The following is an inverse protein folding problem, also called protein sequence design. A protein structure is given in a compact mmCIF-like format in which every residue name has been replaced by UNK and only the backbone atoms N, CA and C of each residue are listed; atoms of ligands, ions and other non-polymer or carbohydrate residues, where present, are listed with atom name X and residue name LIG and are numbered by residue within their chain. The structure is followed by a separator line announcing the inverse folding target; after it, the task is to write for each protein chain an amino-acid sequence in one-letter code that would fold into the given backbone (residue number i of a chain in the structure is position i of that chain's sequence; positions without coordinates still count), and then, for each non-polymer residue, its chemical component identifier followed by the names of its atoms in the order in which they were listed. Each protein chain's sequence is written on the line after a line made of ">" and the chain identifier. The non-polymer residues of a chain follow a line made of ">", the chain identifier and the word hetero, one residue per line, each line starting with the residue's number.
data_IF_612157592091
#
_entry.id   IF_612157592091
#
_cell.length_a   1.000
_cell.length_b   1.000
_cell.length_c   1.000
_cell.angle_alpha   90.00
_cell.angle_beta   90.00
_cell.angle_gamma   90.00
#
_symmetry.space_group_name_H-M   'P 1'
#
loop_
_entity.id
_entity.type
_entity.pdbx_description
1 polymer ?
#
# COMPACT_ATOMS: atom_id res chain seq x y z
N UNK A 1 -30.71 1.39 7.74
CA UNK A 1 -30.50 2.08 6.31
C UNK A 1 -29.76 1.09 5.67
N UNK A 2 -30.00 1.61 3.87
CA UNK A 2 -29.41 -0.02 3.32
C UNK A 2 -27.98 0.91 3.05
N UNK A 3 -27.19 0.07 1.89
CA UNK A 3 -26.09 0.60 1.62
C UNK A 3 -26.25 0.36 0.14
N UNK A 4 -26.08 1.53 -0.54
CA UNK A 4 -25.64 1.63 -1.62
C UNK A 4 -24.75 0.83 -2.40
N UNK A 5 -25.84 -0.16 -3.25
CA UNK A 5 -25.13 -1.62 -3.85
C UNK A 5 -24.59 -1.34 -5.10
N UNK A 6 -25.50 0.03 -5.72
CA UNK A 6 -25.42 -0.09 -7.43
C UNK A 6 -25.30 1.59 -7.48
N UNK A 7 -24.97 2.29 -8.29
CA UNK A 7 -24.65 3.77 -9.01
C UNK A 7 -25.49 3.48 -10.52
N UNK A 8 -25.83 4.16 -10.92
CA UNK A 8 -26.78 4.17 -12.30
C UNK A 8 -26.23 5.74 -12.96
N UNK A 9 -26.01 5.58 -13.99
CA UNK A 9 -25.23 6.62 -14.86
C UNK A 9 -26.44 6.49 -16.50
N UNK A 10 -27.43 7.50 -16.03
CA UNK A 10 -27.80 7.75 -17.60
C UNK A 10 -27.40 8.47 -18.85
N UNK A 11 -27.81 8.63 -19.86
CA UNK A 11 -27.12 9.25 -20.92
C UNK A 11 -28.29 9.75 -21.86
N UNK A 12 -27.84 11.11 -22.41
CA UNK A 12 -29.30 11.71 -23.60
C UNK A 12 -29.48 10.36 -24.65
N UNK A 13 -28.50 9.52 -25.05
CA UNK A 13 -28.78 8.40 -25.37
C UNK A 13 -29.43 7.12 -25.38
N UNK A 14 -30.24 7.40 -23.98
CA UNK A 14 -31.24 6.34 -23.52
C UNK A 14 -29.97 5.14 -23.08
N UNK A 15 -29.08 5.28 -22.94
CA UNK A 15 -27.99 3.84 -22.38
C UNK A 15 -27.93 4.56 -20.80
N UNK A 16 -27.94 3.21 -20.10
CA UNK A 16 -27.91 3.70 -18.90
C UNK A 16 -26.69 2.76 -18.07
N UNK A 17 -25.57 3.35 -17.70
CA UNK A 17 -24.76 2.10 -17.24
C UNK A 17 -24.62 2.12 -15.72
N UNK A 18 -24.33 0.58 -15.03
CA UNK A 18 -24.72 0.53 -13.60
C UNK A 18 -23.57 -0.54 -13.05
N UNK A 19 -22.81 0.85 -12.21
CA UNK A 19 -21.87 -0.31 -11.46
C UNK A 19 -22.18 -0.73 -10.38
N UNK A 20 -21.86 -1.82 -9.56
CA UNK A 20 -22.47 -2.33 -8.57
C UNK A 20 -21.24 -2.84 -7.73
N UNK A 21 -21.69 -3.17 -6.67
CA UNK A 21 -20.89 -3.44 -5.40
C UNK A 21 -21.59 -4.51 -4.65
N UNK A 22 -20.68 -5.86 -3.97
CA UNK A 22 -20.89 -6.83 -2.95
C UNK A 22 -20.43 -6.24 -1.78
N UNK A 23 -20.75 -6.63 -0.50
CA UNK A 23 -20.43 -6.24 0.95
C UNK A 23 -20.63 -7.60 1.27
N UNK A 24 -19.90 -7.39 2.66
CA UNK A 24 -20.11 -7.94 3.81
C UNK A 24 -21.05 -8.22 4.55
N UNK A 25 -21.53 -8.66 5.39
CA UNK A 25 -22.40 -8.58 6.99
C UNK A 25 -21.99 -7.00 7.42
N UNK A 26 -20.71 -6.91 7.10
CA UNK A 26 -20.20 -5.40 8.32
C UNK A 26 -20.12 -4.29 7.19
N UNK A 27 -20.88 -4.65 6.16
CA UNK A 27 -20.89 -3.20 5.33
C UNK A 27 -19.29 -3.20 4.37
N UNK A 28 -18.34 -3.94 4.44
CA UNK A 28 -17.47 -3.73 3.73
C UNK A 28 -17.62 -4.36 2.09
N UNK A 29 -16.22 -3.68 1.22
CA UNK A 29 -17.07 -3.86 0.19
C UNK A 29 -15.87 -5.50 -0.14
N UNK A 30 -15.98 -6.15 -1.01
CA UNK A 30 -16.66 -7.52 -1.26
C UNK A 30 -15.95 -7.38 -2.71
N UNK A 31 -16.58 -7.66 -3.51
CA UNK A 31 -16.61 -7.37 -5.22
C UNK A 31 -16.97 -6.25 -5.93
N UNK A 32 -16.89 -5.81 -6.55
CA UNK A 32 -16.88 -4.42 -7.71
C UNK A 32 -17.16 -4.50 -8.75
N UNK A 33 -18.09 -4.55 -9.76
CA UNK A 33 -18.89 -4.62 -10.85
C UNK A 33 -18.42 -3.60 -11.79
N UNK A 34 -18.02 -3.44 -13.01
CA UNK A 34 -18.24 -2.73 -14.09
C UNK A 34 -20.00 -2.52 -14.73
N UNK A 35 -20.03 -2.01 -15.47
CA UNK A 35 -21.49 -1.55 -15.89
C UNK A 35 -21.75 -2.77 -17.08
N UNK A 36 -20.80 -3.83 -17.30
CA UNK A 36 -21.08 -5.14 -17.85
C UNK A 36 -21.15 -6.45 -17.32
N UNK A 37 -21.62 -5.76 -15.98
CA UNK A 37 -21.33 -7.20 -15.11
C UNK A 37 -20.03 -8.05 -14.84
N UNK A 38 -18.99 -7.22 -15.02
CA UNK A 38 -17.85 -7.96 -14.91
C UNK A 38 -17.33 -7.97 -13.29
N UNK A 39 -16.87 -8.95 -12.94
CA UNK A 39 -15.90 -8.52 -11.39
C UNK A 39 -14.80 -7.88 -12.03
N UNK A 40 -14.60 -6.31 -11.48
CA UNK A 40 -13.37 -6.00 -11.73
C UNK A 40 -11.80 -5.69 -10.67
N UNK A 41 -12.28 -5.98 -9.48
CA UNK A 41 -11.94 -6.22 -8.74
C UNK A 41 -12.37 -6.58 -7.34
N UNK A 42 -11.81 -7.82 -6.70
CA UNK A 42 -12.24 -8.60 -5.19
C UNK A 42 -11.32 -8.67 -4.45
N UNK A 43 -11.97 -8.98 -3.10
CA UNK A 43 -11.63 -8.46 -1.80
C UNK A 43 -11.19 -9.82 -1.13
N UNK A 44 -10.46 -10.43 -0.47
CA UNK A 44 -10.18 -11.28 0.63
C UNK A 44 -10.18 -10.64 2.07
N UNK A 45 -10.56 -11.07 2.91
CA UNK A 45 -10.22 -10.76 4.36
C UNK A 45 -9.98 -11.50 5.34
N UNK A 46 -9.12 -11.10 6.44
CA UNK A 46 -9.20 -12.31 7.92
C UNK A 46 -10.42 -11.74 8.67
N UNK A 47 -10.15 -12.22 9.93
CA UNK A 47 -10.73 -12.21 11.13
C UNK A 47 -10.90 -10.71 12.01
N UNK A 48 -9.92 -10.02 11.77
CA UNK A 48 -9.70 -8.77 11.53
C UNK A 48 -10.38 -7.84 11.26
N UNK A 49 -10.72 -7.76 9.83
CA UNK A 49 -11.41 -7.33 8.68
C UNK A 49 -9.92 -6.83 8.09
N UNK A 50 -8.98 -6.91 7.55
CA UNK A 50 -7.98 -6.41 6.79
C UNK A 50 -7.89 -7.65 5.61
N UNK A 51 -7.27 -6.92 4.33
CA UNK A 51 -7.48 -7.32 3.25
C UNK A 51 -6.10 -8.10 2.93
N UNK A 52 -6.78 -9.60 3.12
CA UNK A 52 -5.50 -10.42 2.77
C UNK A 52 -5.47 -10.94 0.88
N UNK A 53 -6.21 -10.38 0.29
CA UNK A 53 -6.11 -11.05 -0.46
C UNK A 53 -7.03 -9.67 -1.53
N UNK A 54 -6.51 -8.90 -2.94
CA UNK A 54 -7.11 -8.79 -4.16
C UNK A 54 -6.70 -9.23 -5.34
N UNK A 55 -7.98 -9.38 -5.98
CA UNK A 55 -7.90 -9.85 -7.32
C UNK A 55 -8.33 -8.77 -8.43
N UNK A 56 -7.74 -8.72 -9.43
CA UNK A 56 -8.08 -7.40 -10.98
C UNK A 56 -8.71 -7.64 -11.41
N UNK A 57 -9.10 -7.18 -12.41
CA UNK A 57 -9.97 -7.57 -13.64
C UNK A 57 -9.60 -8.83 -14.60
N UNK A 58 -8.24 -8.72 -14.56
CA UNK A 58 -7.31 -9.40 -15.14
C UNK A 58 -6.98 -11.13 -14.82
N UNK A 59 -7.95 -11.09 -13.51
CA UNK A 59 -7.83 -12.42 -12.38
C UNK A 59 -6.54 -12.15 -11.92
N UNK A 60 -5.21 -11.46 -11.69
CA UNK A 60 -4.28 -11.40 -11.19
C UNK A 60 -4.29 -11.51 -9.82
N UNK A 61 -3.93 -11.95 -8.61
CA UNK A 61 -3.91 -11.91 -7.25
C UNK A 61 -2.54 -11.41 -6.67
N UNK A 62 -2.52 -10.50 -5.48
CA UNK A 62 -2.19 -9.75 -4.68
C UNK A 62 -2.43 -10.20 -3.51
N UNK A 63 -1.34 -10.31 -3.03
CA UNK A 63 -1.94 -11.35 -1.02
C UNK A 63 -1.13 -10.81 -0.06
N UNK A 64 -1.45 -10.67 0.62
CA UNK A 64 -0.68 -9.47 1.92
C UNK A 64 -0.98 -10.34 3.20
N UNK A 65 0.07 -10.91 3.86
CA UNK A 65 0.43 -12.09 4.91
C UNK A 65 0.22 -10.95 5.83
N UNK A 66 -0.45 -10.58 7.25
CA UNK A 66 0.37 -9.52 8.02
C UNK A 66 0.89 -10.33 9.48
N UNK A 67 1.88 -9.08 9.59
CA UNK A 67 3.07 -10.08 10.97
C UNK A 67 2.70 -8.95 12.37
N UNK A 68 3.20 -8.41 12.76
CA UNK A 68 3.48 -8.15 13.80
C UNK A 68 2.53 -6.69 13.86
N UNK A 69 1.61 -6.20 15.11
CA UNK A 69 0.45 -5.36 14.90
C UNK A 69 0.30 -4.69 13.46
N UNK A 70 0.20 -3.38 13.08
CA UNK A 70 -0.39 -3.22 12.20
C UNK A 70 0.83 -3.23 10.58
N UNK A 71 1.74 -3.51 10.63
CA UNK A 71 2.94 -3.94 9.54
C UNK A 71 2.55 -5.44 8.88
N UNK A 72 2.24 -5.43 6.98
CA UNK A 72 2.54 -6.68 6.79
C UNK A 72 4.10 -7.69 6.74
N UNK A 73 3.91 -9.11 7.06
CA UNK A 73 5.11 -9.57 6.47
C UNK A 73 5.44 -9.95 5.50
N UNK A 74 4.55 -9.65 4.33
CA UNK A 74 4.95 -9.59 3.18
C UNK A 74 3.67 -9.55 2.31
N UNK A 75 3.98 -8.98 1.09
CA UNK A 75 3.30 -8.87 0.16
C UNK A 75 3.77 -9.25 -1.66
N UNK A 76 3.14 -10.15 -1.78
CA UNK A 76 2.71 -10.90 -3.23
C UNK A 76 2.21 -9.92 -4.38
N UNK A 77 3.04 -8.89 -5.23
CA UNK A 77 2.08 -8.47 -6.05
C UNK A 77 1.46 -9.27 -7.34
N UNK A 78 0.82 -8.22 -7.54
CA UNK A 78 0.04 -8.77 -8.91
C UNK A 78 0.94 -9.33 -10.19
N UNK A 79 2.02 -8.81 -9.93
CA UNK A 79 3.91 -9.39 -11.22
C UNK A 79 4.65 -10.22 -10.60
N UNK A 80 3.71 -10.74 -9.36
CA UNK A 80 5.04 -12.09 -8.50
C UNK A 80 6.14 -11.44 -7.62
N UNK A 81 6.13 -10.05 -7.77
CA UNK A 81 7.08 -9.26 -6.95
C UNK A 81 6.94 -9.48 -5.29
N UNK A 82 7.40 -9.89 -4.55
CA UNK A 82 7.87 -10.30 -3.33
C UNK A 82 8.50 -8.79 -2.63
N UNK A 83 7.14 -8.68 -1.48
CA UNK A 83 8.18 -7.30 -0.62
C UNK A 83 8.22 -8.16 0.83
N UNK A 84 8.88 -8.21 1.69
CA UNK A 84 8.47 -8.45 3.05
C UNK A 84 9.42 -7.74 4.10
N UNK A 85 8.87 -8.46 5.53
CA UNK A 85 9.11 -7.38 6.42
C UNK A 85 9.97 -8.84 7.57
N UNK A 86 11.14 -8.68 8.27
CA UNK A 86 11.28 -9.50 9.39
C UNK A 86 11.62 -8.40 10.29
N UNK A 87 10.69 -9.11 11.59
CA UNK A 87 10.93 -8.39 13.12
C UNK A 87 11.60 -9.11 14.47
N UNK A 88 12.37 -7.75 14.84
CA UNK A 88 13.26 -8.56 15.88
C UNK A 88 12.24 -8.61 17.21
N UNK A 89 12.61 -9.48 18.22
CA UNK A 89 12.00 -9.60 19.42
C UNK A 89 10.89 -8.78 20.30
N UNK A 90 11.36 -7.75 19.71
CA UNK A 90 10.50 -6.69 20.59
C UNK A 90 9.48 -5.83 19.42
N UNK A 91 9.19 -6.85 18.66
CA UNK A 91 8.29 -6.70 17.24
C UNK A 91 8.75 -5.42 16.38
N UNK A 92 9.46 -5.00 16.32
CA UNK A 92 10.17 -3.93 15.53
C UNK A 92 10.78 -4.70 14.00
N UNK A 93 10.56 -4.15 13.01
CA UNK A 93 11.00 -4.54 11.97
C UNK A 93 12.29 -4.19 11.95
N UNK A 94 13.03 -5.54 11.54
CA UNK A 94 14.50 -5.95 11.65
C UNK A 94 15.50 -5.80 10.07
N UNK A 95 14.45 -6.31 9.14
CA UNK A 95 14.74 -6.19 7.96
C UNK A 95 13.37 -5.88 6.91
N UNK A 96 13.97 -5.17 5.89
CA UNK A 96 12.52 -5.55 4.54
C UNK A 96 13.58 -5.65 3.42
N UNK A 97 12.65 -6.81 2.72
CA UNK A 97 13.09 -6.94 1.60
C UNK A 97 12.34 -6.83 0.69
N UNK A 98 13.34 -6.08 -0.30
CA UNK A 98 12.43 -5.69 -1.97
C UNK A 98 13.00 -6.12 -2.79
N UNK A 99 12.34 -6.05 -3.87
CA UNK A 99 13.19 -6.56 -5.72
C UNK A 99 14.46 -5.68 -5.57
N UNK A 100 15.55 -6.58 -5.58
CA UNK A 100 17.10 -5.77 -5.89
C UNK A 100 17.84 -5.31 -4.30
N UNK A 101 17.02 -5.61 -3.55
CA UNK A 101 17.35 -4.00 -2.19
C UNK A 101 17.24 -5.22 -1.13
N UNK A 102 18.42 -4.89 0.05
CA UNK A 102 17.56 -5.71 1.52
C UNK A 102 18.25 -4.69 2.40
N UNK A 103 17.07 -3.62 3.37
CA UNK A 103 17.57 -3.16 4.34
C UNK A 103 17.48 -3.80 5.34
N UNK A 104 18.58 -3.88 6.46
CA UNK A 104 18.28 -4.52 7.91
C UNK A 104 18.61 -3.18 9.24
N UNK A 105 17.49 -3.02 9.55
CA UNK A 105 17.44 -2.24 10.82
C UNK A 105 17.86 -2.48 12.33
N UNK A 106 18.58 -1.86 12.61
CA UNK A 106 19.43 -1.93 14.06
C UNK A 106 18.78 -0.76 15.17
N UNK A 107 18.48 -1.28 16.08
CA UNK A 107 17.82 -0.45 17.20
C UNK A 107 18.63 -0.14 18.66
N UNK A 108 18.64 0.76 19.53
CA UNK A 108 18.88 0.81 20.57
C UNK A 108 17.56 -0.34 21.60
N UNK A 109 17.97 -0.40 22.72
CA UNK A 109 17.40 -1.24 23.92
C UNK A 109 16.04 -0.50 24.45
N UNK A 110 15.81 1.23 24.09
CA UNK A 110 14.42 1.48 24.09
C UNK A 110 13.90 2.11 22.86
N UNK A 111 14.08 1.24 22.02
CA UNK A 111 13.65 1.34 20.89
C UNK A 111 13.73 2.11 19.51
N UNK A 112 14.98 2.95 19.95
CA UNK A 112 15.38 4.29 18.90
C UNK A 112 16.47 3.43 17.85
N UNK A 113 16.14 3.86 16.49
CA UNK A 113 17.23 3.39 15.65
C UNK A 113 18.05 3.84 15.52
N UNK A 114 18.65 2.98 15.69
CA UNK A 114 20.33 3.21 15.95
C UNK A 114 20.74 3.00 14.57
N UNK A 115 20.86 2.57 13.43
CA UNK A 115 21.33 2.50 12.04
C UNK A 115 20.60 2.04 11.36
N UNK A 116 20.73 1.77 9.92
CA UNK A 116 19.65 1.36 8.65
C UNK A 116 20.98 0.80 7.63
N UNK A 117 21.14 -0.69 7.31
CA UNK A 117 22.08 -0.79 5.84
C UNK A 117 21.35 -1.37 4.99
N UNK A 118 22.20 -1.50 4.11
CA UNK A 118 21.91 -2.14 2.45
C UNK A 118 23.26 -1.96 1.75
N UNK A 119 23.04 -2.51 0.67
CA UNK A 119 24.41 -2.50 -0.21
C UNK A 119 25.01 -1.29 -1.10
N UNK A 120 23.85 -0.16 -0.86
CA UNK A 120 24.16 1.71 -0.80
C UNK A 120 25.15 1.96 0.17
N UNK A 121 25.09 1.67 1.27
CA UNK A 121 25.70 1.98 2.93
C UNK A 121 24.93 1.60 3.54
N UNK A 122 25.50 2.69 4.81
CA UNK A 122 24.89 2.62 5.83
C UNK A 122 24.67 4.52 6.25
N UNK A 123 23.38 4.11 7.25
CA UNK A 123 23.18 4.89 8.13
C UNK A 123 23.29 5.02 9.77
N UNK A 124 23.87 5.61 10.32
CA UNK A 124 24.04 5.35 11.88
C UNK A 124 23.89 6.55 12.72
N UNK A 125 23.14 6.52 13.53
CA UNK A 125 22.51 7.59 14.50
C UNK A 125 23.01 7.60 16.15
N UNK A 126 23.14 8.57 16.52
CA UNK A 126 23.75 8.67 17.65
C UNK A 126 23.09 9.31 18.73
N UNK A 127 22.60 9.26 20.11
CA UNK A 127 21.75 9.58 20.91
C UNK A 127 22.70 10.00 22.23
N UNK A 128 21.91 11.41 23.06
CA UNK A 128 22.18 11.59 24.22
C UNK A 128 21.77 10.30 25.43
N UNK A 129 21.98 11.06 26.96
CA UNK A 129 21.38 10.31 27.44
C UNK A 129 19.95 10.46 27.58
N UNK A 130 19.51 11.55 27.10
CA UNK A 130 18.26 12.22 27.24
C UNK A 130 17.53 11.64 26.55
N UNK A 131 18.26 11.12 25.17
CA UNK A 131 17.43 10.16 24.32
C UNK A 131 17.23 10.99 22.96
N UNK A 132 17.73 12.06 23.29
CA UNK A 132 17.89 12.82 22.09
C UNK A 132 18.91 12.82 20.65
N UNK A 133 18.53 12.73 20.22
CA UNK A 133 19.50 12.68 18.34
C UNK A 133 20.61 13.45 18.58
N UNK A 134 22.03 13.45 18.57
CA UNK A 134 22.53 13.87 18.28
C UNK A 134 23.87 13.94 17.02
N UNK A 135 23.67 13.34 16.56
CA UNK A 135 24.37 12.66 15.56
C UNK A 135 23.64 11.83 14.42
N UNK A 136 23.98 12.42 13.46
CA UNK A 136 23.75 10.76 11.70
C UNK A 136 24.87 10.79 10.91
N UNK A 137 25.04 9.65 10.87
CA UNK A 137 26.56 9.42 10.01
C UNK A 137 25.95 8.74 8.69
N UNK A 138 26.45 9.09 7.66
CA UNK A 138 26.38 8.17 6.31
C UNK A 138 27.11 7.70 5.55
N UNK A 139 27.17 6.62 5.62
CA UNK A 139 28.77 6.08 5.20
C UNK A 139 28.30 4.69 4.16
N UNK A 140 29.27 5.71 2.24
CA UNK A 140 28.43 4.48 1.45
C UNK A 140 29.74 3.31 1.14
N UNK A 141 28.69 2.41 0.89
CA UNK A 141 29.50 1.21 0.66
C UNK A 141 30.29 1.06 -0.67
N UNK A 142 29.82 2.14 -1.36
CA UNK A 142 30.24 2.27 -2.74
C UNK A 142 31.31 3.51 -2.87
N UNK A 143 32.77 2.93 -2.60
CA UNK A 143 33.89 4.12 -2.95
C UNK A 143 33.17 4.12 -4.57
N UNK A 144 33.39 6.16 -4.04
CA UNK A 144 33.71 7.14 -5.02
C UNK A 144 32.53 7.63 -5.24
N UNK A 145 31.80 9.03 -4.75
CA UNK A 145 31.33 10.14 -5.05
C UNK A 145 29.71 10.21 -4.75
N UNK A 146 28.88 11.40 -4.43
CA UNK A 146 28.40 11.38 -3.61
C UNK A 146 26.97 11.45 -4.50
N UNK A 147 26.07 10.11 -4.12
CA UNK A 147 24.34 11.05 -4.15
C UNK A 147 23.56 10.68 -3.04
N UNK A 148 23.12 11.77 -2.54
CA UNK A 148 21.77 11.32 -1.54
C UNK A 148 20.42 11.11 -2.22
N UNK A 149 20.13 10.12 -1.43
CA UNK A 149 18.25 9.93 -1.22
C UNK A 149 18.10 9.29 -0.26
N UNK A 150 17.97 9.02 0.92
CA UNK A 150 17.15 8.05 1.99
C UNK A 150 16.92 8.61 3.41
N UNK A 151 15.84 8.92 3.16
CA UNK A 151 15.16 9.67 4.08
C UNK A 151 13.39 10.06 3.98
N UNK A 152 13.21 9.44 3.56
CA UNK A 152 11.59 9.42 2.57
C UNK A 152 10.81 8.19 2.76
N UNK A 153 11.26 7.43 3.84
CA UNK A 153 10.20 5.82 4.10
C UNK A 153 9.69 6.05 4.90
N UNK A 154 10.00 6.62 6.45
CA UNK A 154 9.09 6.99 7.58
C UNK A 154 7.94 7.35 7.50
N UNK A 155 7.11 7.55 6.74
CA UNK A 155 6.09 8.39 6.81
C UNK A 155 5.00 7.86 5.99
N UNK A 156 5.24 6.45 5.40
CA UNK A 156 4.44 5.99 4.12
C UNK A 156 4.22 4.35 4.73
N UNK A 157 4.24 4.49 5.68
CA UNK A 157 4.26 3.24 6.39
C UNK A 157 2.39 2.73 6.90
N UNK A 158 1.84 3.35 7.28
CA UNK A 158 0.64 3.98 7.27
C UNK A 158 -0.19 3.74 5.89
N UNK A 159 -0.47 3.03 5.30
CA UNK A 159 -0.94 2.52 3.83
C UNK A 159 -2.69 2.95 4.14
N UNK A 160 -3.15 3.67 3.41
CA UNK A 160 -4.62 3.98 3.74
C UNK A 160 -5.04 3.07 1.74
N UNK A 161 -5.57 1.96 2.24
CA UNK A 161 -5.45 1.07 1.10
C UNK A 161 -6.28 1.43 -0.40
N UNK A 162 -7.35 2.75 -0.20
CA UNK A 162 -7.93 2.81 -1.51
C UNK A 162 -7.08 4.11 -2.29
N UNK A 163 -5.92 4.50 -1.85
CA UNK A 163 -5.43 5.49 -2.56
C UNK A 163 -3.78 5.06 -3.59
N UNK A 164 -3.33 4.38 -3.05
CA UNK A 164 -2.19 3.95 -2.78
C UNK A 164 -1.94 2.55 -3.11
N UNK A 165 -2.76 1.61 -3.56
CA UNK A 165 -2.64 0.67 -4.57
C UNK A 165 -2.32 1.33 -6.16
N UNK A 166 -3.04 2.08 -6.69
CA UNK A 166 -2.33 2.83 -7.94
C UNK A 166 -0.85 3.28 -8.04
N UNK A 167 -0.69 3.60 -6.79
CA UNK A 167 1.54 4.07 -7.40
C UNK A 167 1.82 2.89 -7.25
N UNK A 168 1.68 1.39 -6.86
CA UNK A 168 2.73 0.27 -6.78
C UNK A 168 2.41 -0.03 -8.34
N UNK A 169 1.30 -0.14 -9.13
CA UNK A 169 1.49 -0.50 -10.69
C UNK A 169 2.05 0.40 -11.48
N UNK A 170 2.64 1.70 -11.19
CA UNK A 170 2.87 2.79 -12.89
C UNK A 170 4.29 2.34 -12.71
N UNK A 171 4.64 1.43 -13.91
CA UNK A 171 5.77 1.85 -14.89
C UNK A 171 4.84 1.83 -16.43
N UNK A 172 5.10 3.17 -16.06
CA UNK A 172 4.81 3.37 -17.98
C UNK A 172 3.39 3.50 -18.67
N UNK A 173 2.51 4.10 -18.09
CA UNK A 173 1.50 5.14 -18.86
C UNK A 173 0.41 5.67 -18.46
N UNK A 174 0.64 7.12 -18.96
CA UNK A 174 -0.44 8.06 -18.33
C UNK A 174 -2.10 7.56 -18.72
N UNK A 175 -3.03 7.69 -17.87
CA UNK A 175 -4.14 7.57 -18.53
C UNK A 175 -4.40 8.88 -19.26
N UNK A 176 -5.15 8.43 -20.21
CA UNK A 176 -5.74 9.90 -21.65
C UNK A 176 -6.78 10.90 -20.24
N UNK A 177 -6.26 12.08 -20.53
CA UNK A 177 -7.22 13.27 -19.98
C UNK A 177 -8.63 13.23 -21.21
N UNK A 178 -9.64 12.74 -20.43
CA UNK A 178 -11.06 12.82 -20.88
C UNK A 178 -11.37 14.69 -20.63
N UNK A 179 -11.46 16.27 -21.46
CA UNK A 179 -11.96 17.15 -20.89
C UNK A 179 -13.63 17.33 -20.60
N UNK A 180 -13.82 17.69 -19.68
CA UNK A 180 -15.03 18.33 -19.39
C UNK A 180 -16.38 17.86 -18.68
N UNK A 181 -17.01 18.17 -18.45
CA UNK A 181 -18.35 19.15 -18.15
C UNK A 181 -19.45 18.62 -16.63
N UNK A 182 -19.24 19.58 -15.82
CA UNK A 182 -20.19 19.74 -15.51
C UNK A 182 -21.97 18.94 -15.03
N UNK A 183 -22.57 18.33 -14.39
CA UNK A 183 -23.71 18.42 -13.78
C UNK A 183 -24.42 17.14 -12.94
N UNK A 184 -24.85 17.46 -11.46
CA UNK A 184 -26.20 17.25 -11.03
C UNK A 184 -26.03 15.47 -10.48
N UNK A 185 -25.79 15.50 -9.26
CA UNK A 185 -26.39 13.64 -8.41
C UNK A 185 -27.30 14.28 -7.98
N UNK A 186 -28.49 12.88 -8.70
CA UNK A 186 -29.58 12.77 -7.85
C UNK A 186 -29.60 11.09 -7.39
N UNK A 187 -29.90 11.06 -6.25
CA UNK A 187 -29.99 10.10 -5.41
C UNK A 187 -31.22 9.25 -5.64
N UNK A 188 -30.91 7.98 -5.53
CA UNK A 188 -31.89 6.87 -5.68
C UNK A 188 -32.08 6.05 -4.55
N UNK A 189 -32.60 6.50 -3.37
CA UNK A 189 -32.11 5.21 -2.34
C UNK A 189 -33.05 3.86 -2.95
N UNK A 190 -32.42 2.40 -2.47
CA UNK A 190 -34.12 1.52 -2.26
C UNK A 190 -33.05 0.38 -0.65
#
# INVERSE_FOLDING_TARGET
>A
MSKLSATKRHFSSGAVFTNRLEYDNQFNSLKIFDAKDRPVESYVRDIQDRVTSVTNLEGQTMTVAYGVAAYFRTITRFDGTVVSNDFNGDGLISKTTLPGTTNTFAYLKNGQLMGIANESGTISNSFDLAGRLTNTVFSSALCSSPFALCLQLQHKQRFSLRHDLHKLGSNGQQPIRCHGQNHEHRLAES
#
